data_IF_168360614813
#
_entry.id   IF_168360614813
#
_cell.length_a   1.000
_cell.length_b   1.000
_cell.length_c   1.000
_cell.angle_alpha   90.00
_cell.angle_beta   90.00
_cell.angle_gamma   90.00
#
_symmetry.space_group_name_H-M   'P 1'
#
loop_
_entity.id
_entity.type
_entity.pdbx_description
1 polymer ?
#
# COMPACT_ATOMS: atom_id res chain seq x y z
N UNK A 1 27.23 13.12 -6.04
CA UNK A 1 26.76 12.23 -7.01
C UNK A 1 25.96 11.28 -6.53
N UNK A 2 24.59 11.35 -6.78
CA UNK A 2 23.36 10.55 -6.04
C UNK A 2 23.11 9.59 -7.62
N UNK A 3 23.43 8.14 -7.57
CA UNK A 3 23.12 7.05 -8.21
C UNK A 3 21.86 6.58 -8.34
N UNK A 4 20.63 7.61 -9.09
CA UNK A 4 19.48 7.06 -9.28
C UNK A 4 18.89 5.90 -9.84
N UNK A 5 18.58 4.71 -9.79
CA UNK A 5 18.63 3.46 -10.13
C UNK A 5 17.22 3.39 -10.83
N UNK A 6 16.85 3.38 -12.31
CA UNK A 6 16.17 3.34 -12.95
C UNK A 6 15.59 2.09 -13.82
N UNK A 7 14.36 1.63 -13.57
CA UNK A 7 13.59 0.34 -14.11
C UNK A 7 13.16 0.84 -15.14
N UNK A 8 13.01 0.02 -16.43
CA UNK A 8 12.25 -0.01 -17.25
C UNK A 8 10.99 -0.34 -17.37
N UNK A 9 10.05 -0.64 -17.11
CA UNK A 9 8.65 -1.35 -17.00
C UNK A 9 7.58 -0.72 -18.11
N UNK A 10 7.34 -1.67 -19.02
CA UNK A 10 6.45 -1.95 -20.60
C UNK A 10 6.86 -0.60 -21.22
N UNK A 11 7.82 -0.59 -21.05
CA UNK A 11 8.65 0.46 -22.31
C UNK A 11 8.37 2.09 -21.58
N UNK A 12 8.13 2.39 -20.14
CA UNK A 12 8.30 3.56 -19.29
C UNK A 12 9.69 3.10 -18.34
N UNK A 13 10.31 4.22 -18.19
CA UNK A 13 11.48 4.32 -17.03
C UNK A 13 10.56 4.71 -16.06
N UNK A 14 10.47 3.67 -15.11
CA UNK A 14 9.98 4.37 -13.89
C UNK A 14 11.07 4.36 -12.59
N UNK A 15 10.49 5.33 -12.14
CA UNK A 15 11.75 5.49 -10.67
C UNK A 15 11.29 4.30 -9.61
N UNK A 16 12.47 3.53 -9.07
CA UNK A 16 12.33 2.55 -7.81
C UNK A 16 11.79 2.88 -7.18
N UNK A 17 11.80 4.34 -6.25
CA UNK A 17 10.61 5.08 -5.43
C UNK A 17 8.96 4.66 -5.61
N UNK A 18 8.97 5.14 -6.85
CA UNK A 18 7.27 4.94 -7.57
C UNK A 18 7.30 3.62 -7.50
N UNK A 19 8.10 2.50 -8.22
CA UNK A 19 7.38 1.22 -7.76
C UNK A 19 7.27 0.59 -6.51
N UNK A 20 8.04 0.94 -5.42
CA UNK A 20 8.08 0.70 -3.89
C UNK A 20 6.69 1.25 -3.65
N UNK A 21 6.64 3.01 -3.49
CA UNK A 21 5.49 3.42 -3.50
C UNK A 21 3.81 2.97 -4.16
N UNK A 22 4.25 2.64 -4.99
CA UNK A 22 2.72 1.76 -5.76
C UNK A 22 2.69 0.09 -5.06
N UNK A 23 3.38 -0.39 -5.22
CA UNK A 23 3.80 -1.45 -4.06
C UNK A 23 2.95 -1.63 -2.57
N UNK A 24 3.61 -0.96 -1.94
CA UNK A 24 3.02 -0.56 -0.54
C UNK A 24 1.57 0.07 -0.89
N UNK A 25 1.36 1.01 -1.75
CA UNK A 25 -0.30 0.98 -1.71
C UNK A 25 -1.25 -0.14 -1.90
N UNK A 26 -0.55 -0.66 -3.12
CA UNK A 26 -1.48 -1.98 -2.97
C UNK A 26 -1.64 -3.04 -2.12
N UNK A 27 -0.31 -3.41 -0.97
CA UNK A 27 -0.09 -3.76 0.43
C UNK A 27 -1.03 -3.58 1.21
N UNK A 28 -0.96 -2.36 1.38
CA UNK A 28 -1.77 -1.65 2.32
C UNK A 28 -3.15 -1.84 2.16
N UNK A 29 -3.94 -1.89 1.00
CA UNK A 29 -4.75 -1.50 0.05
C UNK A 29 -5.71 -3.17 0.39
N UNK A 30 -4.96 -4.34 0.46
CA UNK A 30 -4.39 -5.33 0.37
C UNK A 30 -5.22 -5.85 2.20
N UNK A 31 -4.38 -5.23 2.70
CA UNK A 31 -4.30 -5.96 4.29
C UNK A 31 -5.36 -5.32 4.87
N UNK A 32 -5.66 -3.83 4.26
CA UNK A 32 -7.42 -3.03 4.97
C UNK A 32 -8.27 -3.94 4.55
N UNK A 33 -8.32 -4.31 3.06
CA UNK A 33 -9.60 -5.41 3.17
C UNK A 33 -9.61 -6.67 4.17
N UNK A 34 -8.41 -7.43 4.13
CA UNK A 34 -7.98 -8.27 4.99
C UNK A 34 -8.64 -7.87 6.36
N UNK A 35 -8.58 -7.20 6.76
CA UNK A 35 -8.53 -6.34 8.65
C UNK A 35 -10.37 -6.44 8.47
N UNK A 36 -10.82 -5.73 7.56
CA UNK A 36 -12.40 -5.56 7.16
C UNK A 36 -13.16 -6.58 7.10
N UNK A 37 -12.37 -7.60 6.53
CA UNK A 37 -13.21 -9.27 6.56
C UNK A 37 -13.29 -9.35 7.93
N UNK A 38 -12.19 -9.47 8.67
CA UNK A 38 -11.93 -9.81 10.14
C UNK A 38 -12.63 -9.47 11.05
N UNK A 39 -13.16 -8.02 10.86
CA UNK A 39 -14.14 -7.75 11.74
C UNK A 39 -15.58 -8.42 11.45
N UNK A 40 -15.80 -8.48 10.35
CA UNK A 40 -17.18 -9.79 9.44
C UNK A 40 -16.88 -10.53 10.30
N UNK A 41 -15.80 -11.49 10.35
CA UNK A 41 -15.94 -12.48 11.08
C UNK A 41 -16.27 -12.66 12.37
N UNK A 42 -15.32 -11.96 13.12
CA UNK A 42 -15.38 -11.34 14.67
C UNK A 42 -16.79 -11.21 14.95
N UNK A 43 -17.28 -10.34 14.47
CA UNK A 43 -19.15 -9.72 14.79
C UNK A 43 -19.93 -11.14 14.87
N UNK A 44 -19.65 -11.72 13.45
CA UNK A 44 -20.17 -13.31 13.39
C UNK A 44 -20.38 -14.70 14.51
N UNK A 45 -18.71 -14.35 14.80
CA UNK A 45 -18.45 -15.11 16.12
C UNK A 45 -19.46 -14.83 17.25
N UNK A 46 -19.53 -13.68 16.90
CA UNK A 46 -20.16 -12.32 18.29
C UNK A 46 -21.13 -12.79 18.92
N UNK A 47 -22.12 -12.98 17.48
CA UNK A 47 -23.69 -13.30 17.10
C UNK A 47 -23.87 -14.51 18.17
N UNK A 48 -23.10 -15.61 17.51
CA UNK A 48 -23.02 -16.82 17.22
C UNK A 48 -22.99 -17.17 19.01
N UNK A 49 -21.78 -16.92 20.05
CA UNK A 49 -21.73 -16.75 20.91
C UNK A 49 -22.78 -16.33 21.88
N UNK A 50 -23.52 -15.55 21.60
CA UNK A 50 -25.00 -14.84 22.25
C UNK A 50 -25.85 -15.64 22.23
N UNK A 51 -26.01 -16.32 21.07
CA UNK A 51 -26.58 -17.23 20.89
C UNK A 51 -26.79 -18.65 21.88
N UNK A 52 -25.26 -19.32 21.48
CA UNK A 52 -25.02 -20.68 21.80
C UNK A 52 -23.48 -20.43 22.82
N UNK A 53 -24.11 -19.97 24.17
CA UNK A 53 -22.97 -20.03 25.29
C UNK A 53 -22.03 -20.69 25.19
N UNK A 54 -21.73 -21.87 24.87
CA UNK A 54 -21.12 -22.90 24.80
C UNK A 54 -20.07 -23.14 24.02
N UNK A 55 -20.28 -22.21 22.90
CA UNK A 55 -19.07 -22.48 21.88
C UNK A 55 -18.06 -21.39 22.10
N UNK A 56 -17.68 -20.57 23.23
CA UNK A 56 -17.36 -19.48 23.20
C UNK A 56 -15.70 -19.56 23.24
N UNK A 57 -15.48 -20.75 23.88
CA UNK A 57 -14.11 -21.35 24.17
C UNK A 57 -13.52 -21.77 22.88
N UNK A 58 -14.54 -22.66 22.07
CA UNK A 58 -14.33 -22.90 20.49
C UNK A 58 -14.41 -21.82 19.83
N UNK A 59 -14.79 -20.53 19.93
CA UNK A 59 -14.97 -19.68 18.93
C UNK A 59 -13.43 -18.66 18.87
N UNK A 60 -13.42 -18.11 20.45
CA UNK A 60 -12.21 -17.31 20.40
C UNK A 60 -10.91 -17.77 21.37
N UNK A 61 -10.81 -18.89 21.96
CA UNK A 61 -9.16 -19.94 22.66
C UNK A 61 -9.31 -19.31 24.15
N UNK A 62 -9.87 -17.89 24.47
CA UNK A 62 -9.83 -18.13 25.65
C UNK A 62 -11.08 -18.57 26.56
N UNK A 63 -11.19 -19.76 27.08
CA UNK A 63 -12.11 -20.83 27.63
C UNK A 63 -11.76 -21.17 28.78
N UNK A 64 -10.98 -20.64 29.75
CA UNK A 64 -10.65 -20.92 31.02
C UNK A 64 -11.31 -19.81 31.72
N UNK A 65 -12.61 -20.14 32.31
CA UNK A 65 -12.99 -19.08 33.02
C UNK A 65 -14.14 -18.00 32.28
N UNK A 66 -15.04 -18.30 31.14
CA UNK A 66 -15.27 -17.11 30.31
C UNK A 66 -16.59 -17.39 31.13
N UNK A 67 -17.58 -16.30 31.41
CA UNK A 67 -18.90 -15.80 32.10
C UNK A 67 -19.91 -16.86 30.98
N UNK A 68 -20.86 -17.51 31.73
CA UNK A 68 -21.69 -18.60 31.16
C UNK A 68 -22.69 -17.60 30.09
N UNK A 69 -22.57 -16.54 30.60
CA UNK A 69 -23.47 -15.38 29.29
C UNK A 69 -22.51 -14.50 28.54
N UNK A 70 -22.08 -14.45 27.41
CA UNK A 70 -21.26 -13.86 26.80
C UNK A 70 -22.17 -11.92 26.98
N UNK A 71 -21.08 -11.32 26.96
CA UNK A 71 -21.94 -9.82 27.27
C UNK A 71 -21.19 -9.40 26.56
N UNK A 72 -21.42 -7.45 26.64
CA UNK A 72 -21.60 -6.62 25.17
C UNK A 72 -20.21 -5.84 25.41
N UNK A 73 -19.77 -6.12 27.36
CA UNK A 73 -18.31 -5.76 27.32
C UNK A 73 -17.08 -6.74 26.61
N UNK A 74 -17.71 -8.00 26.61
CA UNK A 74 -16.92 -9.66 25.70
C UNK A 74 -16.80 -9.07 24.22
N UNK A 75 -17.96 -8.14 23.67
CA UNK A 75 -18.09 -7.98 21.91
C UNK A 75 -16.74 -7.09 21.81
N UNK A 76 -17.08 -6.27 22.42
CA UNK A 76 -16.07 -4.58 22.63
C UNK A 76 -14.93 -4.75 22.80
N UNK A 77 -14.18 -5.86 23.24
CA UNK A 77 -12.77 -6.54 24.01
C UNK A 77 -12.09 -7.47 22.51
N UNK A 78 -13.13 -8.30 22.14
CA UNK A 78 -13.07 -8.72 21.11
C UNK A 78 -12.88 -8.22 19.64
N UNK A 79 -13.64 -7.47 19.60
CA UNK A 79 -13.58 -6.35 18.48
C UNK A 79 -12.53 -5.33 18.58
N UNK A 80 -11.63 -5.52 19.40
CA UNK A 80 -10.70 -4.51 19.82
C UNK A 80 -9.20 -4.76 18.46
N UNK A 81 -8.79 -5.87 18.09
CA UNK A 81 -7.92 -6.37 17.88
C UNK A 81 -8.17 -6.11 16.37
N UNK A 82 -9.20 -6.64 15.77
CA UNK A 82 -9.69 -6.50 14.68
C UNK A 82 -9.71 -4.71 13.91
N UNK A 83 -10.35 -4.41 14.54
CA UNK A 83 -10.11 -2.85 14.70
C UNK A 83 -9.17 -1.77 14.73
N UNK A 84 -8.72 -2.20 15.57
CA UNK A 84 -6.78 -1.79 15.80
C UNK A 84 -5.98 -2.34 14.76
N UNK A 85 -6.22 -3.45 14.10
CA UNK A 85 -5.61 -3.98 12.86
C UNK A 85 -6.29 -3.05 11.56
N UNK A 86 -7.44 -2.98 11.13
CA UNK A 86 -7.73 -2.17 10.32
C UNK A 86 -7.42 -0.29 10.31
N UNK A 87 -7.65 0.06 11.43
CA UNK A 87 -6.87 1.69 11.73
C UNK A 87 -5.28 1.80 11.37
N UNK A 88 -4.71 0.77 11.30
CA UNK A 88 -3.53 0.42 11.71
C UNK A 88 -2.91 0.83 10.16
N UNK A 89 -3.60 -0.66 9.68
CA UNK A 89 -3.16 -0.70 8.03
C UNK A 89 -3.82 0.25 7.15
N UNK A 90 -4.72 0.98 7.97
CA UNK A 90 -5.85 2.19 7.30
C UNK A 90 -4.67 3.44 7.06
N UNK A 91 -3.58 3.43 8.45
CA UNK A 91 -2.67 4.83 8.47
C UNK A 91 -1.67 4.39 7.69
N UNK A 92 -1.03 3.51 7.49
CA UNK A 92 -0.27 2.74 6.13
C UNK A 92 -0.32 3.02 5.26
N UNK A 93 -2.13 3.41 4.51
CA UNK A 93 -2.36 3.39 3.50
C UNK A 93 -1.79 4.74 2.73
N UNK A 94 -2.71 5.49 4.41
CA UNK A 94 -2.40 7.10 3.84
C UNK A 94 -0.99 7.13 3.41
N UNK A 95 0.24 7.28 4.77
CA UNK A 95 1.81 6.83 4.61
C UNK A 95 2.15 6.56 3.50
N UNK A 96 1.91 5.52 2.59
CA UNK A 96 2.11 4.38 1.63
C UNK A 96 1.70 5.80 -0.03
N UNK A 97 0.60 6.26 0.11
CA UNK A 97 -0.07 6.92 -0.75
C UNK A 97 1.21 8.28 -0.62
N UNK A 98 1.14 9.14 0.77
CA UNK A 98 1.81 10.27 0.32
C UNK A 98 3.49 10.00 -0.20
N UNK A 99 3.95 8.99 0.57
CA UNK A 99 4.97 8.12 0.00
C UNK A 99 5.12 8.21 -2.13
N UNK A 100 4.07 7.57 -2.45
CA UNK A 100 3.71 7.72 -3.78
C UNK A 100 3.76 8.97 -4.39
N UNK A 101 2.61 9.58 -3.70
CA UNK A 101 2.73 10.90 -4.23
C UNK A 101 3.76 12.28 -4.23
N UNK A 102 4.93 11.77 -3.08
CA UNK A 102 5.97 12.98 -3.32
C UNK A 102 7.25 12.48 -4.12
N UNK A 103 7.12 11.56 -4.75
CA UNK A 103 7.62 10.54 -6.17
C UNK A 103 7.04 11.74 -7.62
N UNK A 104 5.94 12.33 -7.19
CA UNK A 104 5.17 13.28 -8.34
C UNK A 104 5.91 14.85 -7.68
N UNK A 105 6.50 14.85 -6.83
CA UNK A 105 6.66 16.57 -6.38
C UNK A 105 8.06 16.72 -6.72
N UNK A 106 9.37 15.43 -6.00
CA UNK A 106 10.55 15.93 -5.93
C UNK A 106 11.05 15.64 -7.71
N UNK A 107 10.05 14.56 -8.07
CA UNK A 107 10.52 14.25 -9.52
C UNK A 107 10.65 14.84 -11.44
N UNK A 108 9.61 15.58 -10.58
CA UNK A 108 9.23 16.70 -12.32
C UNK A 108 10.41 17.12 -12.95
N UNK A 109 11.19 17.92 -11.98
CA UNK A 109 12.32 18.35 -12.49
C UNK A 109 13.65 17.63 -13.10
N UNK A 110 13.69 16.35 -12.15
CA UNK A 110 14.58 15.19 -13.13
C UNK A 110 14.05 14.79 -14.76
N UNK A 111 12.72 14.70 -14.79
CA UNK A 111 11.74 14.09 -15.84
C UNK A 111 11.87 15.70 -16.92
N UNK A 112 12.44 17.00 -16.46
CA UNK A 112 12.60 17.84 -16.96
C UNK A 112 13.89 17.64 -17.84
N UNK A 113 14.99 17.51 -16.51
CA UNK A 113 16.59 17.19 -17.36
C UNK A 113 16.44 16.43 -18.05
N UNK A 114 15.81 15.20 -18.31
CA UNK A 114 15.90 14.22 -19.26
C UNK A 114 15.40 14.46 -20.37
N UNK A 115 14.18 14.92 -20.67
CA UNK A 115 13.70 15.69 -21.89
C UNK A 115 14.68 16.60 -22.49
N UNK A 116 14.83 17.54 -21.92
CA UNK A 116 16.18 18.33 -22.37
C UNK A 116 17.25 18.22 -22.92
N UNK A 117 17.98 16.97 -22.13
CA UNK A 117 18.97 16.12 -22.52
C UNK A 117 18.82 15.41 -23.90
N UNK A 118 17.77 14.67 -23.55
CA UNK A 118 17.06 14.05 -25.15
C UNK A 118 17.19 14.96 -26.05
N UNK A 119 16.23 16.16 -25.53
CA UNK A 119 16.13 17.23 -26.84
C UNK A 119 17.86 17.13 -27.67
N UNK A 120 18.63 17.88 -26.77
CA UNK A 120 19.64 18.52 -27.44
C UNK A 120 20.47 17.06 -27.95
N UNK A 121 21.03 16.04 -27.27
CA UNK A 121 21.22 14.69 -28.00
C UNK A 121 20.61 14.78 -29.51
N UNK A 122 19.19 14.97 -29.50
CA UNK A 122 18.85 14.99 -30.80
C UNK A 122 19.14 16.13 -31.70
N UNK A 123 19.60 17.34 -31.39
CA UNK A 123 19.72 18.44 -32.54
C UNK A 123 21.40 18.19 -32.86
N UNK A 124 22.28 17.40 -31.88
CA UNK A 124 23.73 17.34 -32.28
C UNK A 124 23.66 16.42 -33.25
N UNK A 125 22.60 15.17 -33.14
CA UNK A 125 22.50 14.37 -34.10
C UNK A 125 22.38 14.65 -35.82
N UNK A 126 21.03 15.82 -35.45
CA UNK A 126 20.63 16.30 -36.79
C UNK A 126 21.81 17.21 -37.41
N UNK A 127 22.46 18.05 -36.84
CA UNK A 127 23.53 18.50 -36.95
C UNK A 127 24.52 17.89 -37.56
N UNK A 128 24.92 16.97 -36.88
CA UNK A 128 25.93 15.79 -37.22
C UNK A 128 25.56 15.25 -38.89
N UNK A 129 24.42 14.71 -39.01
CA UNK A 129 24.17 14.35 -40.37
C UNK A 129 23.61 15.35 -41.42
N UNK A 130 23.77 16.29 -41.22
CA UNK A 130 23.55 17.70 -41.71
C UNK A 130 24.82 18.12 -42.57
N UNK A 131 25.62 17.90 -41.58
CA UNK A 131 26.98 18.27 -41.86
C UNK A 131 27.95 16.96 -43.15
N UNK A 132 27.27 16.25 -42.69
CA UNK A 132 27.90 14.51 -43.26
C UNK A 132 27.10 14.53 -44.69
N UNK A 133 26.29 14.80 -44.63
CA UNK A 133 25.47 15.17 -46.02
C UNK A 133 25.79 16.49 -47.10
N UNK A 134 26.33 17.35 -46.79
CA UNK A 134 26.78 18.60 -47.22
C UNK A 134 28.38 18.25 -47.50
N UNK A 135 28.99 17.19 -47.66
CA UNK A 135 30.69 16.56 -48.03
C UNK A 135 29.94 15.33 -48.94
#
# INVERSE_FOLDING_TARGET
MHRVFWFKVGGKRMHLLKLAGAFFVLASVLKVAEAAYDIFVVVNKANMAGMRPELISSLFGWGIGAPYNFSGEDVLGVLLGPVASFLFWLGIALVALMVYQSGKLVFPVEEYEQKMSAHHRKLIETAIRKIKKKR
#
